data_IF_585122694074
#
_entry.id   IF_585122694074
#
_cell.length_a   1.000
_cell.length_b   1.000
_cell.length_c   1.000
_cell.angle_alpha   90.00
_cell.angle_beta   90.00
_cell.angle_gamma   90.00
#
_symmetry.space_group_name_H-M   'P 1'
#
loop_
_entity.id
_entity.type
_entity.pdbx_description
1 polymer ?
#
# COMPACT_ATOMS: atom_id res chain seq x y z
N UNK A 1 35.49 24.67 -11.04
CA UNK A 1 35.08 23.20 -10.35
C UNK A 1 33.64 22.64 -10.52
N UNK A 2 34.14 21.43 -10.68
CA UNK A 2 33.25 20.14 -11.22
C UNK A 2 32.27 20.08 -9.70
N UNK A 3 31.02 20.29 -10.26
CA UNK A 3 30.39 19.88 -9.47
C UNK A 3 30.32 18.24 -9.23
N UNK A 4 30.41 17.13 -8.28
CA UNK A 4 30.40 16.39 -8.07
C UNK A 4 29.05 15.54 -8.85
N UNK A 5 29.51 14.61 -9.36
CA UNK A 5 28.54 13.70 -10.13
C UNK A 5 27.83 12.80 -9.04
N UNK A 6 27.27 13.14 -8.11
CA UNK A 6 26.67 12.24 -6.95
C UNK A 6 24.93 11.97 -8.12
N UNK A 7 24.81 11.14 -8.52
CA UNK A 7 23.89 10.60 -8.51
C UNK A 7 23.31 10.27 -7.45
N UNK A 8 21.88 10.77 -6.90
CA UNK A 8 21.39 10.94 -5.56
C UNK A 8 20.87 8.86 -5.12
N UNK A 9 21.01 8.27 -5.66
CA UNK A 9 20.40 6.84 -5.42
C UNK A 9 21.01 5.96 -5.40
N UNK A 10 22.34 5.89 -4.25
CA UNK A 10 23.18 5.29 -4.44
C UNK A 10 22.76 4.36 -2.66
N UNK A 11 21.89 5.08 -2.21
CA UNK A 11 21.03 4.61 -1.03
C UNK A 11 19.96 3.26 -1.33
N UNK A 12 19.84 2.79 -2.67
CA UNK A 12 19.10 1.51 -2.72
C UNK A 12 20.00 0.28 -2.41
N UNK A 13 19.56 -0.53 -2.26
CA UNK A 13 19.90 -1.66 -2.07
C UNK A 13 19.53 -3.24 -2.11
N UNK A 14 19.63 -3.72 -2.99
CA UNK A 14 19.15 -5.45 -3.65
C UNK A 14 19.68 -6.25 -2.34
N UNK A 15 19.04 -7.00 -1.80
CA UNK A 15 19.40 -8.02 -0.56
C UNK A 15 19.78 -9.01 -1.43
N UNK A 16 20.75 -9.77 -1.07
CA UNK A 16 20.89 -11.41 -1.98
C UNK A 16 19.85 -12.48 -1.94
N UNK A 17 19.36 -12.50 -3.10
CA UNK A 17 18.60 -13.73 -3.50
C UNK A 17 18.20 -14.46 -2.55
N UNK A 18 17.55 -14.92 -1.58
CA UNK A 18 17.04 -16.24 -0.69
C UNK A 18 17.68 -17.03 -1.43
N UNK A 19 18.57 -17.63 -0.75
CA UNK A 19 18.93 -18.89 -0.35
C UNK A 19 17.38 -19.85 -0.43
N UNK A 20 17.50 -20.91 -0.74
CA UNK A 20 16.43 -22.09 -0.32
C UNK A 20 16.89 -22.34 1.10
N UNK A 21 16.83 -21.75 2.26
CA UNK A 21 17.04 -22.51 3.58
C UNK A 21 15.88 -23.28 4.43
N UNK A 22 16.02 -24.50 3.91
CA UNK A 22 15.52 -25.34 5.14
C UNK A 22 16.19 -25.52 6.14
N UNK A 23 16.16 -24.19 6.98
CA UNK A 23 17.30 -23.73 8.25
C UNK A 23 16.26 -23.61 9.37
N UNK A 24 15.67 -25.45 9.66
CA UNK A 24 14.93 -24.98 10.91
C UNK A 24 15.02 -24.10 12.69
N UNK A 25 16.65 -23.78 12.20
CA UNK A 25 17.22 -22.89 13.35
C UNK A 25 17.08 -21.38 12.83
N UNK A 26 16.07 -21.19 11.87
CA UNK A 26 15.16 -19.46 11.57
C UNK A 26 14.12 -19.27 12.10
N UNK A 27 13.63 -18.44 12.34
CA UNK A 27 11.79 -17.57 12.41
C UNK A 27 11.80 -17.32 11.07
N UNK A 28 10.82 -17.51 10.35
CA UNK A 28 10.48 -17.29 9.13
C UNK A 28 9.29 -16.46 8.78
N UNK A 29 9.25 -15.18 8.34
CA UNK A 29 8.26 -14.50 7.93
C UNK A 29 7.93 -14.28 6.39
N UNK A 30 6.67 -13.91 5.85
CA UNK A 30 6.34 -13.80 5.03
C UNK A 30 5.26 -12.52 4.67
N UNK A 31 5.42 -11.18 4.25
CA UNK A 31 4.59 -9.96 3.85
C UNK A 31 3.83 -9.76 2.98
N UNK A 32 2.61 -9.68 3.17
CA UNK A 32 1.90 -9.93 1.83
C UNK A 32 1.50 -8.47 1.19
N UNK A 33 1.62 -7.56 0.19
CA UNK A 33 1.32 -6.17 -0.04
C UNK A 33 -0.22 -6.25 -0.19
N UNK A 34 -0.92 -5.26 -0.27
CA UNK A 34 -2.53 -5.17 -0.62
C UNK A 34 -3.08 -6.15 -1.58
N UNK A 35 -4.43 -6.82 -1.15
CA UNK A 35 -4.77 -7.75 -2.08
C UNK A 35 -6.16 -6.70 -1.83
N UNK A 36 -6.73 -6.06 -3.11
CA UNK A 36 -8.04 -5.23 -3.31
C UNK A 36 -8.65 -6.58 -3.70
N UNK A 37 -8.27 -7.28 -4.31
CA UNK A 37 -9.37 -8.12 -5.08
C UNK A 37 -8.40 -9.68 -5.20
N UNK A 38 -9.12 -11.08 -5.04
CA UNK A 38 -8.43 -12.12 -5.12
C UNK A 38 -8.12 -12.60 -6.08
N UNK A 39 -6.78 -12.33 -7.13
CA UNK A 39 -6.36 -12.92 -8.00
C UNK A 39 -6.35 -14.07 -8.15
N UNK A 40 -6.18 -14.69 -9.45
CA UNK A 40 -5.22 -16.04 -9.54
C UNK A 40 -3.81 -16.27 -9.54
N UNK A 41 -3.17 -15.05 -9.69
CA UNK A 41 -1.78 -14.52 -8.99
C UNK A 41 -1.33 -14.26 -8.06
N UNK A 42 -2.35 -13.92 -6.83
CA UNK A 42 -2.14 -14.02 -5.47
C UNK A 42 -2.44 -15.45 -4.52
N UNK A 43 -3.61 -16.54 -5.51
CA UNK A 43 -4.16 -17.72 -5.03
C UNK A 43 -2.86 -18.54 -4.80
N UNK A 44 -2.19 -18.39 -6.59
CA UNK A 44 -0.59 -19.27 -6.65
C UNK A 44 0.67 -19.03 -6.05
N UNK A 45 0.69 -17.88 -5.60
CA UNK A 45 1.54 -17.15 -4.45
C UNK A 45 1.48 -18.21 -3.32
N UNK A 46 0.39 -17.72 -2.77
CA UNK A 46 -0.09 -18.34 -1.30
C UNK A 46 -0.11 -19.92 -1.40
N UNK A 47 -0.63 -20.61 -2.27
CA UNK A 47 -0.24 -21.80 -2.43
C UNK A 47 1.13 -22.31 -2.74
N UNK A 48 1.90 -21.55 -3.19
CA UNK A 48 3.64 -21.95 -2.96
C UNK A 48 4.17 -22.17 -1.92
N UNK A 49 3.53 -20.90 -1.38
CA UNK A 49 3.79 -21.12 0.55
C UNK A 49 3.65 -22.53 1.30
N UNK A 50 2.72 -23.29 0.76
CA UNK A 50 2.52 -24.86 1.15
C UNK A 50 3.87 -25.45 1.09
N UNK A 51 4.12 -25.19 0.37
CA UNK A 51 5.67 -26.16 -0.02
C UNK A 51 6.50 -25.65 0.89
N UNK A 52 6.92 -24.71 1.09
CA UNK A 52 7.99 -24.08 1.80
C UNK A 52 7.42 -22.98 2.88
N UNK A 53 6.51 -23.44 4.15
CA UNK A 53 5.93 -22.64 5.03
C UNK A 53 6.52 -21.48 5.91
N UNK A 54 6.25 -20.66 6.04
CA UNK A 54 6.53 -19.15 7.07
C UNK A 54 6.10 -19.99 8.08
N UNK A 55 6.52 -19.42 8.83
CA UNK A 55 5.79 -19.04 10.43
C UNK A 55 5.09 -18.21 11.39
N UNK A 56 4.98 -17.42 9.92
CA UNK A 56 4.11 -16.61 10.38
C UNK A 56 4.06 -15.69 8.36
N UNK A 57 2.50 -15.33 8.35
CA UNK A 57 1.74 -15.17 7.07
C UNK A 57 1.01 -13.78 7.75
N UNK A 58 1.77 -12.46 7.36
CA UNK A 58 1.60 -11.51 7.41
C UNK A 58 0.61 -10.43 6.58
N UNK A 59 -0.73 -9.99 6.29
CA UNK A 59 -1.18 -8.87 5.36
C UNK A 59 -1.02 -7.55 5.65
N UNK A 60 -0.07 -6.71 5.10
CA UNK A 60 0.27 -5.80 5.75
C UNK A 60 -0.34 -4.46 5.38
N UNK A 61 -1.94 -4.59 4.87
CA UNK A 61 -3.05 -3.51 4.41
C UNK A 61 -4.43 -4.32 4.31
N UNK A 62 -4.84 -3.44 3.09
CA UNK A 62 -6.12 -3.69 2.67
C UNK A 62 -6.06 -5.42 2.39
N UNK A 63 -7.13 -6.00 2.51
CA UNK A 63 -7.64 -7.26 2.57
C UNK A 63 -8.78 -7.44 1.47
N UNK A 64 -9.96 -6.22 1.55
CA UNK A 64 -10.83 -5.86 1.15
C UNK A 64 -10.79 -4.86 0.17
N UNK A 65 -11.95 -5.50 -0.89
CA UNK A 65 -11.80 -4.75 -1.98
C UNK A 65 -12.96 -5.90 -3.00
N UNK A 66 -13.27 -5.20 -4.13
CA UNK A 66 -13.89 -5.94 -5.40
C UNK A 66 -13.27 -6.04 -6.64
N UNK A 67 -13.28 -6.56 -7.74
CA UNK A 67 -13.26 -7.05 -8.83
C UNK A 67 -13.97 -5.23 -9.39
N UNK A 68 -14.74 -5.03 -8.91
CA UNK A 68 -15.46 -3.55 -9.85
C UNK A 68 -14.84 -2.57 -9.05
N UNK A 69 -14.91 -2.70 -7.69
CA UNK A 69 -13.75 -1.47 -7.47
C UNK A 69 -12.65 -1.17 -7.67
N UNK A 70 -11.87 -2.27 -8.09
CA UNK A 70 -10.43 -2.09 -8.44
C UNK A 70 -10.27 -1.58 -10.03
N UNK A 71 -11.46 -2.40 -10.49
CA UNK A 71 -11.81 -1.86 -12.07
C UNK A 71 -11.79 -0.42 -12.01
N UNK A 72 -13.00 0.08 -11.64
CA UNK A 72 -13.21 1.83 -11.99
C UNK A 72 -12.47 2.35 -11.11
N UNK A 73 -11.22 1.90 -10.19
CA UNK A 73 -10.81 2.64 -9.41
C UNK A 73 -9.83 3.02 -10.53
N UNK A 74 -9.27 2.03 -11.32
CA UNK A 74 -8.04 1.90 -12.37
C UNK A 74 -8.47 2.65 -13.68
N UNK A 75 -9.79 2.99 -13.81
CA UNK A 75 -10.13 3.70 -14.81
C UNK A 75 -10.41 5.50 -14.53
N UNK A 76 -10.59 5.19 -12.78
CA UNK A 76 -10.61 7.09 -12.53
C UNK A 76 -9.50 7.09 -12.34
N UNK A 77 -8.31 6.71 -12.32
CA UNK A 77 -7.07 7.17 -11.78
C UNK A 77 -5.96 7.27 -13.53
N UNK A 78 -6.06 6.00 -13.71
CA UNK A 78 -5.32 6.01 -14.54
C UNK A 78 -5.57 6.74 -16.15
N UNK A 79 -6.58 6.29 -15.94
CA UNK A 79 -7.21 7.07 -17.69
C UNK A 79 -8.40 8.26 -17.83
N UNK A 80 -8.41 9.16 -16.32
CA UNK A 80 -9.05 10.43 -16.62
C UNK A 80 -8.03 11.00 -15.61
N UNK A 81 -7.90 11.01 -14.17
CA UNK A 81 -7.30 11.82 -12.82
C UNK A 81 -6.42 12.01 -13.50
N UNK A 82 -5.34 11.37 -13.55
CA UNK A 82 -3.66 11.11 -13.21
C UNK A 82 -3.47 12.19 -14.64
N UNK A 83 -4.07 11.84 -15.43
CA UNK A 83 -3.91 12.57 -17.04
C UNK A 83 -3.95 14.10 -17.16
N UNK A 84 -5.37 14.53 -16.97
CA UNK A 84 -6.31 15.32 -16.63
C UNK A 84 -5.64 16.74 -15.47
N UNK A 85 -5.39 16.04 -14.02
CA UNK A 85 -5.17 16.75 -13.48
C UNK A 85 -3.88 16.63 -12.53
N UNK A 86 -3.04 15.46 -12.76
CA UNK A 86 -1.62 15.39 -12.70
C UNK A 86 -0.37 15.87 -13.87
N UNK A 87 -0.59 15.74 -14.97
CA UNK A 87 -0.16 15.65 -16.44
C UNK A 87 -0.30 17.40 -16.79
N UNK A 88 -1.94 17.59 -17.06
CA UNK A 88 -2.11 18.96 -17.66
C UNK A 88 -2.72 20.03 -16.64
N UNK A 89 -2.28 19.63 -15.17
CA UNK A 89 -2.87 20.73 -14.54
C UNK A 89 -4.50 21.20 -14.08
N UNK A 90 -5.28 20.31 -14.44
CA UNK A 90 -6.64 20.67 -14.17
C UNK A 90 -7.09 21.15 -12.92
N UNK A 91 -7.40 22.19 -12.76
CA UNK A 91 -7.84 22.27 -11.10
C UNK A 91 -7.24 22.54 -10.16
N UNK A 92 -5.59 23.12 -10.43
CA UNK A 92 -4.53 22.77 -9.86
C UNK A 92 -4.34 24.25 -10.06
N UNK A 93 -2.89 25.29 -9.30
CA UNK A 93 -2.51 26.25 -9.93
C UNK A 93 -1.33 26.47 -10.82
N UNK A 94 -1.24 24.99 -11.56
CA UNK A 94 -0.40 25.40 -13.03
C UNK A 94 -1.38 24.71 -13.93
N UNK A 95 -2.95 24.65 -13.69
CA UNK A 95 -3.77 24.73 -15.37
C UNK A 95 -3.03 25.20 -16.36
N UNK A 96 -2.88 24.42 -17.09
CA UNK A 96 -2.73 24.65 -19.17
C UNK A 96 -3.83 25.32 -19.58
N UNK A 97 -3.59 26.04 -20.08
CA UNK A 97 -4.62 26.98 -21.15
C UNK A 97 -4.90 26.34 -22.23
N UNK A 98 -5.87 24.73 -22.17
CA UNK A 98 -5.95 24.02 -22.84
C UNK A 98 -7.44 23.92 -23.08
N UNK A 99 -7.88 24.05 -24.66
CA UNK A 99 -9.03 23.99 -25.26
C UNK A 99 -9.90 22.62 -24.88
N UNK A 100 -11.04 22.53 -25.70
CA UNK A 100 -11.70 21.29 -25.28
C UNK A 100 -11.17 20.12 -26.17
N UNK A 101 -10.77 20.65 -27.42
CA UNK A 101 -10.37 19.85 -28.68
C UNK A 101 -8.95 19.36 -28.35
N UNK A 102 -7.88 19.91 -27.73
CA UNK A 102 -6.95 20.03 -27.12
C UNK A 102 -6.82 18.85 -26.14
N UNK A 103 -7.62 18.93 -25.04
CA UNK A 103 -7.96 18.34 -24.01
C UNK A 103 -8.51 16.83 -24.89
N UNK A 104 -9.48 16.81 -25.30
CA UNK A 104 -10.07 15.27 -25.97
C UNK A 104 -9.06 14.97 -26.33
N UNK A 105 -8.47 14.87 -27.44
CA UNK A 105 -6.68 14.46 -27.92
C UNK A 105 -5.30 14.30 -27.24
N UNK A 106 -5.57 13.91 -25.89
CA UNK A 106 -4.47 14.37 -25.13
C UNK A 106 -4.26 13.27 -24.68
N UNK A 107 -2.74 12.46 -25.12
CA UNK A 107 -2.25 10.95 -24.55
C UNK A 107 -2.43 10.87 -23.88
N UNK A 108 -1.65 11.59 -23.34
CA UNK A 108 -0.84 11.60 -21.86
C UNK A 108 1.18 11.05 -21.97
N UNK A 109 1.81 10.95 -20.70
CA UNK A 109 3.21 10.08 -20.94
C UNK A 109 3.46 8.55 -20.79
N UNK A 110 2.08 8.29 -20.33
CA UNK A 110 1.88 6.53 -20.21
C UNK A 110 0.11 6.72 -20.34
N UNK A 111 -0.02 6.30 -21.40
CA UNK A 111 -1.78 5.74 -21.91
C UNK A 111 -1.47 4.66 -21.75
N UNK A 112 -2.57 4.12 -21.73
CA UNK A 112 -2.46 2.60 -21.60
C UNK A 112 -2.54 1.76 -23.09
N UNK A 113 -2.31 2.15 -23.74
CA UNK A 113 -1.78 1.53 -25.28
C UNK A 113 -1.77 2.94 -25.75
N UNK A 114 -0.79 2.88 -27.05
CA UNK A 114 -0.67 3.79 -27.91
C UNK A 114 -1.79 4.88 -28.49
N UNK A 115 -1.47 5.80 -28.41
CA UNK A 115 -2.69 7.05 -29.30
C UNK A 115 -3.82 6.86 -28.24
N UNK A 116 -4.04 5.93 -26.83
CA UNK A 116 -5.08 6.23 -26.57
C UNK A 116 -5.36 7.35 -25.58
N UNK A 117 -6.28 8.48 -25.77
CA UNK A 117 -6.54 9.88 -25.33
C UNK A 117 -7.30 9.72 -24.47
N UNK A 118 -7.67 11.42 -23.71
CA UNK A 118 -8.33 11.26 -22.44
C UNK A 118 -9.75 11.11 -22.64
N UNK A 119 -10.21 11.29 -24.25
CA UNK A 119 -11.55 11.17 -24.63
C UNK A 119 -12.23 9.52 -24.50
N UNK A 120 -10.99 8.96 -24.71
CA UNK A 120 -11.04 7.60 -24.78
C UNK A 120 -11.34 6.96 -23.37
N UNK A 121 -10.18 7.83 -22.83
CA UNK A 121 -10.39 6.83 -20.76
C UNK A 121 -11.81 7.52 -20.51
N UNK A 122 -11.85 7.95 -20.68
CA UNK A 122 -13.12 9.10 -19.81
C UNK A 122 -14.35 8.46 -20.55
N UNK A 123 -14.43 8.00 -22.06
CA UNK A 123 -15.71 7.18 -22.51
C UNK A 123 -15.57 5.40 -21.87
N UNK A 124 -13.99 5.44 -21.75
CA UNK A 124 -14.08 3.78 -20.72
C UNK A 124 -14.87 3.70 -19.60
N UNK A 125 -14.23 4.86 -19.00
CA UNK A 125 -14.61 4.85 -17.69
C UNK A 125 -16.69 5.08 -17.21
N UNK A 126 -16.70 5.58 -18.61
CA UNK A 126 -18.82 5.96 -18.20
C UNK A 126 -19.10 4.57 -18.97
N UNK A 127 -18.86 3.64 -19.83
CA UNK A 127 -18.95 2.11 -19.83
C UNK A 127 -18.99 1.55 -19.25
N UNK A 128 -18.02 1.91 -18.38
CA UNK A 128 -17.96 0.78 -16.91
C UNK A 128 -18.90 1.01 -16.09
N UNK A 129 -18.98 2.33 -15.55
CA UNK A 129 -20.10 3.54 -14.84
C UNK A 129 -21.21 2.26 -15.27
N UNK A 130 -21.99 2.25 -16.47
CA UNK A 130 -23.48 2.28 -17.00
C UNK A 130 -23.30 0.67 -17.24
N UNK A 131 -22.61 -0.01 -17.13
CA UNK A 131 -22.27 -1.81 -17.01
C UNK A 131 -22.80 -1.66 -15.30
N UNK A 132 -22.28 -1.41 -14.08
CA UNK A 132 -22.31 -1.00 -12.75
C UNK A 132 -23.82 -0.51 -12.80
N UNK A 133 -24.35 0.13 -13.38
CA UNK A 133 -25.79 0.30 -13.23
C UNK A 133 -26.47 -0.40 -13.78
N UNK A 134 -26.17 -1.68 -14.18
CA UNK A 134 -27.20 -2.62 -15.07
C UNK A 134 -27.20 -2.34 -16.35
N UNK A 135 -27.03 -1.60 -16.91
CA UNK A 135 -27.18 -1.37 -18.74
C UNK A 135 -26.56 -2.12 -19.05
N UNK A 136 -26.90 -2.96 -20.37
CA UNK A 136 -26.41 -4.04 -20.96
C UNK A 136 -25.01 -3.53 -21.91
N UNK A 137 -23.88 -3.92 -21.47
CA UNK A 137 -22.56 -3.75 -22.54
C UNK A 137 -22.60 -2.96 -23.81
N UNK A 138 -23.18 -3.75 -24.09
CA UNK A 138 -23.65 -3.20 -25.78
C UNK A 138 -24.60 -1.87 -25.76
N UNK A 139 -25.28 -1.59 -24.49
CA UNK A 139 -26.05 -0.32 -24.30
C UNK A 139 -25.50 1.21 -23.55
N UNK A 140 -24.83 0.67 -23.08
CA UNK A 140 -24.10 1.22 -22.22
C UNK A 140 -22.84 2.23 -23.28
N UNK A 141 -22.74 2.25 -24.68
CA UNK A 141 -21.96 3.10 -25.50
C UNK A 141 -22.98 4.41 -25.54
N UNK A 142 -22.93 4.89 -24.33
CA UNK A 142 -23.52 6.30 -24.76
C UNK A 142 -22.65 7.58 -25.59
N UNK A 143 -23.20 7.64 -26.85
CA UNK A 143 -22.96 8.79 -27.43
C UNK A 143 -22.98 10.20 -26.51
N UNK A 144 -21.59 10.20 -25.56
CA UNK A 144 -21.88 11.87 -24.93
C UNK A 144 -21.58 12.14 -26.27
N UNK A 145 -22.04 13.82 -26.55
CA UNK A 145 -20.90 15.22 -27.05
C UNK A 145 -19.51 15.27 -26.49
N UNK A 146 -18.88 15.75 -27.49
CA UNK A 146 -17.14 15.75 -27.19
C UNK A 146 -17.41 16.86 -25.87
N UNK A 147 -18.43 18.04 -25.91
CA UNK A 147 -18.74 18.86 -24.87
C UNK A 147 -18.97 18.44 -23.64
N UNK A 148 -20.01 17.18 -23.41
CA UNK A 148 -20.19 16.66 -22.53
C UNK A 148 -18.36 15.91 -21.10
N UNK A 149 -17.96 15.06 -22.65
CA UNK A 149 -17.16 14.41 -22.31
C UNK A 149 -15.93 15.32 -21.67
N UNK A 150 -15.23 16.18 -22.53
CA UNK A 150 -14.95 17.41 -22.07
C UNK A 150 -14.92 18.24 -20.36
N UNK A 151 -15.96 18.73 -20.15
CA UNK A 151 -16.92 18.55 -19.22
C UNK A 151 -16.83 17.56 -18.13
N UNK A 152 -16.69 16.34 -18.53
CA UNK A 152 -16.76 15.58 -17.40
C UNK A 152 -15.36 15.18 -16.77
N UNK A 153 -14.57 15.24 -17.99
CA UNK A 153 -12.88 15.36 -17.57
C UNK A 153 -12.66 16.29 -16.59
N UNK A 154 -12.93 17.83 -16.80
CA UNK A 154 -12.55 18.85 -15.77
C UNK A 154 -13.54 18.67 -14.48
N UNK A 155 -14.44 18.13 -14.52
CA UNK A 155 -15.14 17.74 -13.39
C UNK A 155 -14.99 16.96 -12.43
N UNK A 156 -14.34 16.19 -12.76
CA UNK A 156 -13.66 14.88 -11.51
C UNK A 156 -12.01 15.17 -11.37
N UNK A 157 -11.73 15.68 -12.66
CA UNK A 157 -10.06 16.51 -12.10
C UNK A 157 -10.18 17.81 -11.36
N UNK A 158 -10.71 18.79 -11.38
CA UNK A 158 -10.95 19.87 -10.71
C UNK A 158 -12.25 19.76 -8.82
N UNK A 159 -12.83 19.30 -8.44
CA UNK A 159 -13.67 18.93 -8.02
C UNK A 159 -13.81 17.76 -6.98
N UNK A 160 -12.94 17.12 -7.41
CA UNK A 160 -12.34 15.57 -6.76
C UNK A 160 -10.96 15.33 -6.55
N UNK A 161 -10.40 15.36 -5.18
CA UNK A 161 -9.16 15.06 -5.42
C UNK A 161 -8.71 13.05 -5.29
N UNK A 162 -9.70 12.28 -4.84
CA UNK A 162 -9.37 10.93 -4.51
C UNK A 162 -10.94 10.39 -5.25
N UNK A 163 -10.57 8.67 -5.34
CA UNK A 163 -11.55 8.18 -6.01
C UNK A 163 -12.96 8.08 -5.09
N UNK A 164 -12.72 8.03 -3.79
CA UNK A 164 -13.88 7.71 -2.95
C UNK A 164 -14.85 8.97 -3.08
N UNK A 165 -14.32 10.10 -2.80
CA UNK A 165 -15.29 11.30 -2.78
C UNK A 165 -16.04 11.10 -3.98
N UNK A 166 -15.60 10.83 -4.99
CA UNK A 166 -16.48 11.00 -6.64
C UNK A 166 -17.55 9.73 -6.55
N UNK A 167 -16.92 8.60 -6.35
CA UNK A 167 -17.75 7.41 -5.95
C UNK A 167 -18.95 8.00 -5.68
N UNK A 168 -19.09 8.72 -4.04
CA UNK A 168 -19.87 8.77 -3.04
C UNK A 168 -20.87 9.85 -4.31
N UNK A 169 -20.24 10.45 -5.29
CA UNK A 169 -21.75 11.02 -5.88
C UNK A 169 -22.63 10.61 -7.25
N UNK A 170 -22.27 9.36 -7.31
CA UNK A 170 -22.78 8.37 -8.37
C UNK A 170 -24.17 7.65 -7.76
N UNK A 171 -24.62 7.50 -8.50
CA UNK A 171 -26.26 6.66 -8.23
C UNK A 171 -26.23 5.63 -7.21
N UNK A 172 -26.85 4.96 -6.23
CA UNK A 172 -27.13 4.28 -5.68
C UNK A 172 -26.62 3.10 -6.40
N UNK A 173 -27.09 2.41 -7.64
CA UNK A 173 -26.69 1.33 -8.25
C UNK A 173 -25.26 1.16 -8.59
N UNK A 174 -24.56 2.16 -8.61
CA UNK A 174 -23.17 2.37 -9.31
C UNK A 174 -22.37 1.82 -7.34
N UNK A 175 -22.98 2.31 -6.72
CA UNK A 175 -22.36 2.71 -5.59
C UNK A 175 -22.47 1.14 -4.53
N UNK A 176 -23.41 0.15 -4.53
CA UNK A 176 -23.92 -0.89 -4.12
C UNK A 176 -23.06 -2.04 -5.35
N UNK A 177 -23.13 -1.90 -6.41
CA UNK A 177 -22.15 -2.57 -7.29
C UNK A 177 -20.87 -2.80 -7.20
N UNK A 178 -20.09 -1.70 -6.78
CA UNK A 178 -18.77 -1.68 -6.19
C UNK A 178 -18.01 -2.57 -5.16
N UNK A 179 -19.08 -2.34 -4.03
CA UNK A 179 -18.91 -3.07 -2.80
C UNK A 179 -19.62 -4.56 -2.61
N UNK A 180 -20.49 -4.95 -3.73
CA UNK A 180 -21.16 -5.99 -3.68
C UNK A 180 -20.55 -7.28 -3.81
N UNK A 181 -19.67 -7.62 -4.22
CA UNK A 181 -18.69 -8.38 -4.57
C UNK A 181 -17.28 -9.16 -3.55
N UNK A 182 -17.56 -7.83 -2.55
CA UNK A 182 -16.27 -7.71 -1.37
C UNK A 182 -16.41 -9.36 -0.37
N UNK A 183 -17.73 -9.38 -0.10
CA UNK A 183 -17.83 -10.65 0.96
C UNK A 183 -17.41 -12.08 -0.14
N UNK A 184 -17.38 -11.74 -1.41
CA UNK A 184 -17.27 -12.97 -2.41
C UNK A 184 -15.46 -13.29 -2.47
N UNK A 185 -15.40 -12.31 -2.33
CA UNK A 185 -13.78 -11.95 -2.72
C UNK A 185 -12.78 -12.48 -1.73
N UNK A 186 -13.23 -11.93 -0.23
CA UNK A 186 -12.75 -11.74 1.27
C UNK A 186 -13.01 -13.90 1.51
N UNK A 187 -14.21 -14.26 0.63
CA UNK A 187 -14.25 -16.19 0.77
C UNK A 187 -13.09 -16.60 -0.13
N UNK A 188 -12.82 -16.16 -1.01
CA UNK A 188 -11.98 -16.55 -1.92
C UNK A 188 -10.63 -16.68 -1.59
N UNK A 189 -10.02 -15.30 -0.49
CA UNK A 189 -9.34 -15.29 0.14
C UNK A 189 -8.35 -16.44 1.17
N UNK A 190 -9.85 -16.31 1.82
CA UNK A 190 -10.01 -17.26 3.08
C UNK A 190 -9.41 -18.88 2.26
N UNK A 191 -10.45 -19.41 1.34
CA UNK A 191 -9.72 -20.47 1.14
C UNK A 191 -8.62 -20.78 0.31
N UNK A 192 -7.71 -19.39 -0.12
CA UNK A 192 -6.52 -19.78 -0.50
C UNK A 192 -5.51 -19.74 0.78
N UNK A 193 -5.92 -19.33 2.03
CA UNK A 193 -5.31 -19.20 3.51
C UNK A 193 -5.69 -20.27 4.41
N UNK A 194 -6.71 -20.89 4.35
CA UNK A 194 -6.91 -22.11 4.95
C UNK A 194 -6.10 -22.96 4.79
N UNK A 195 -5.48 -23.75 3.70
CA UNK A 195 -4.34 -25.00 3.39
C UNK A 195 -3.00 -24.19 4.56
N UNK A 196 -2.65 -23.27 4.27
CA UNK A 196 -1.89 -22.45 5.40
C UNK A 196 -1.82 -22.48 6.62
N UNK A 197 -3.13 -22.53 7.07
CA UNK A 197 -3.27 -22.31 8.70
C UNK A 197 -3.10 -23.89 8.87
N UNK A 198 -3.75 -24.84 7.95
CA UNK A 198 -3.87 -26.69 8.45
C UNK A 198 -2.30 -26.79 8.53
N UNK A 199 -1.19 -26.09 7.94
CA UNK A 199 0.17 -26.25 8.57
C UNK A 199 1.11 -25.44 9.68
N UNK A 200 0.05 -25.16 10.35
CA UNK A 200 0.58 -24.43 11.62
C UNK A 200 0.81 -23.01 11.28
N UNK A 201 0.63 -22.22 10.18
CA UNK A 201 1.23 -21.36 9.75
C UNK A 201 0.56 -20.22 10.43
N UNK A 202 1.07 -18.89 11.14
CA UNK A 202 0.08 -18.01 11.71
C UNK A 202 -0.06 -16.97 10.60
N UNK A 203 -1.66 -16.78 10.76
CA UNK A 203 -1.95 -15.77 9.78
C UNK A 203 -2.16 -14.83 10.19
N UNK A 204 -1.93 -13.14 10.27
CA UNK A 204 -2.31 -12.26 10.81
C UNK A 204 -2.32 -11.36 9.05
N UNK A 205 -3.18 -10.26 9.95
CA UNK A 205 -3.88 -8.91 8.95
C UNK A 205 -3.59 -7.80 9.68
N UNK A 206 -3.28 -6.57 9.05
CA UNK A 206 -3.21 -5.06 9.38
C UNK A 206 -4.30 -4.55 8.68
N UNK A 207 -4.75 -3.75 9.60
CA UNK A 207 -6.14 -3.13 8.84
C UNK A 207 -5.60 -1.91 8.08
N UNK A 208 -5.85 -2.05 6.44
CA UNK A 208 -5.85 -0.91 5.67
C UNK A 208 -6.67 0.26 5.87
N UNK A 209 -6.86 0.87 4.68
CA UNK A 209 -7.98 1.98 5.04
C UNK A 209 -9.16 1.98 4.36
N UNK A 210 -9.27 0.31 3.79
CA UNK A 210 -10.14 0.18 3.11
C UNK A 210 -11.24 -1.21 3.49
N UNK A 211 -10.61 -1.81 4.84
CA UNK A 211 -10.97 -3.11 5.44
C UNK A 211 -11.48 -2.37 6.52
N UNK A 212 -11.73 -1.48 7.42
CA UNK A 212 -12.96 -0.87 8.09
C UNK A 212 -14.22 -0.47 7.44
N UNK A 213 -15.44 -1.28 7.56
CA UNK A 213 -16.18 -0.77 6.69
C UNK A 213 -16.98 0.52 6.85
N UNK A 214 -17.40 1.03 8.34
CA UNK A 214 -17.68 2.36 8.10
C UNK A 214 -16.95 3.44 7.67
N UNK A 215 -15.16 3.19 7.32
CA UNK A 215 -14.29 4.27 6.78
C UNK A 215 -15.01 3.99 5.38
N UNK A 216 -15.33 2.59 4.67
CA UNK A 216 -15.69 2.45 3.30
C UNK A 216 -17.04 3.37 3.00
N UNK A 217 -17.66 3.36 4.07
CA UNK A 217 -19.18 4.54 4.16
C UNK A 217 -18.98 5.51 3.91
N UNK A 218 -18.33 6.15 4.91
CA UNK A 218 -18.35 7.48 5.54
C UNK A 218 -17.52 7.78 4.16
N UNK A 219 -16.12 7.78 3.52
CA UNK A 219 -14.94 7.78 2.81
C UNK A 219 -15.19 7.73 1.12
N UNK A 220 -16.47 6.54 0.90
CA UNK A 220 -16.22 5.87 -0.71
C UNK A 220 -17.93 5.58 -1.17
N UNK A 221 -18.44 4.66 -0.63
CA UNK A 221 -19.96 4.35 -0.91
C UNK A 221 -21.24 5.57 -0.34
N UNK A 222 -21.03 6.20 0.73
CA UNK A 222 -21.95 6.25 1.64
C UNK A 222 -22.71 5.88 2.85
N UNK A 223 -23.55 6.36 3.82
CA UNK A 223 -24.00 5.73 5.09
C UNK A 223 -25.27 4.85 4.36
N UNK A 224 -25.82 4.74 3.33
CA UNK A 224 -27.21 4.84 2.92
C UNK A 224 -26.98 3.11 2.31
N UNK A 225 -25.64 2.52 2.05
CA UNK A 225 -24.76 1.45 1.29
C UNK A 225 -24.42 0.67 2.30
N UNK A 226 -25.29 -0.69 2.45
CA UNK A 226 -24.55 -1.68 2.99
C UNK A 226 -23.18 -2.21 2.43
N UNK A 227 -21.86 -2.22 3.37
CA UNK A 227 -20.64 -2.87 2.99
C UNK A 227 -20.85 -3.99 3.89
N UNK A 228 -19.72 -4.87 3.26
CA UNK A 228 -19.68 -6.33 4.06
C UNK A 228 -18.38 -6.03 5.09
N UNK A 229 -18.27 -6.01 6.17
CA UNK A 229 -17.29 -6.25 7.21
C UNK A 229 -16.35 -7.18 7.58
N UNK A 230 -15.08 -6.97 6.61
CA UNK A 230 -14.29 -7.78 6.74
C UNK A 230 -13.61 -8.41 7.95
N UNK A 231 -13.41 -7.61 9.20
CA UNK A 231 -12.30 -8.08 10.29
C UNK A 231 -13.39 -8.68 11.02
N UNK A 232 -14.83 -8.74 11.77
CA UNK A 232 -15.39 -9.64 12.24
C UNK A 232 -15.03 -10.80 11.26
N UNK A 233 -15.21 -11.10 9.89
CA UNK A 233 -15.19 -12.42 9.30
C UNK A 233 -13.99 -12.65 8.91
N UNK A 234 -13.11 -12.80 9.26
CA UNK A 234 -11.07 -13.17 9.29
C UNK A 234 -11.56 -13.86 10.57
N UNK A 235 -11.58 -13.00 11.67
CA UNK A 235 -12.12 -13.55 13.05
C UNK A 235 -12.39 -14.56 13.52
N UNK A 236 -13.85 -14.91 12.84
CA UNK A 236 -14.96 -15.83 13.14
C UNK A 236 -13.96 -17.10 12.78
N UNK A 237 -12.72 -16.82 11.85
CA UNK A 237 -12.30 -17.81 10.92
C UNK A 237 -11.13 -18.25 11.46
N UNK A 238 -10.46 -17.87 12.45
CA UNK A 238 -9.58 -18.02 13.61
C UNK A 238 -8.22 -16.77 13.13
N UNK A 239 -8.40 -16.05 12.38
CA UNK A 239 -7.42 -15.36 11.73
C UNK A 239 -6.75 -14.10 12.59
N UNK A 240 -6.20 -13.69 13.11
CA UNK A 240 -5.75 -12.67 13.52
C UNK A 240 -5.80 -10.97 13.03
N UNK A 241 -6.99 -10.35 13.62
CA UNK A 241 -6.66 -9.17 12.74
C UNK A 241 -6.71 -7.82 13.32
N UNK A 242 -5.86 -7.34 13.21
CA UNK A 242 -5.23 -6.16 13.89
C UNK A 242 -5.78 -5.24 13.41
N UNK A 243 -7.17 -4.44 14.21
CA UNK A 243 -7.63 -3.26 14.10
C UNK A 243 -7.23 -2.17 14.80
N UNK A 244 -6.12 -2.42 16.09
CA UNK A 244 -5.53 -0.97 16.78
C UNK A 244 -4.29 -1.54 17.05
N UNK A 245 -3.45 -0.92 17.48
CA UNK A 245 -1.92 -0.69 17.75
C UNK A 245 -1.78 -1.85 18.70
N UNK A 246 -1.09 -3.24 18.30
CA UNK A 246 -0.49 -4.18 18.26
C UNK A 246 0.56 -4.48 18.31
N UNK A 247 1.32 -5.96 19.05
CA UNK A 247 2.25 -6.41 19.30
C UNK A 247 2.03 -7.60 19.13
N UNK A 248 3.53 -8.61 18.42
CA UNK A 248 3.78 -9.72 18.64
C UNK A 248 5.20 -10.61 19.04
N UNK A 249 5.38 -10.88 20.06
CA UNK A 249 7.14 -10.99 20.40
C UNK A 249 6.66 -12.46 20.13
N UNK A 250 7.94 -12.76 19.29
CA UNK A 250 8.50 -14.51 18.79
C UNK A 250 9.97 -14.52 20.11
N UNK A 251 10.89 -15.39 19.78
CA UNK A 251 11.73 -15.87 20.60
C UNK A 251 13.05 -14.98 19.83
N UNK A 252 12.86 -14.33 18.37
CA UNK A 252 13.60 -13.24 18.13
C UNK A 252 13.32 -12.00 17.60
N UNK A 253 12.03 -11.82 17.41
CA UNK A 253 11.41 -10.30 16.81
C UNK A 253 10.48 -9.90 17.94
N UNK A 254 10.14 -8.99 17.92
CA UNK A 254 9.44 -7.98 18.39
C UNK A 254 8.17 -7.31 17.27
N UNK A 255 7.07 -7.80 16.69
CA UNK A 255 6.51 -7.11 15.47
C UNK A 255 5.39 -5.90 16.08
N UNK A 256 5.42 -5.17 15.60
CA UNK A 256 4.47 -3.47 16.12
C UNK A 256 3.94 -3.34 14.97
N UNK A 257 2.16 -3.70 15.37
CA UNK A 257 1.38 -3.59 14.07
C UNK A 257 1.11 -1.89 14.08
N UNK A 258 0.76 -1.71 13.22
CA UNK A 258 -0.21 0.04 13.31
C UNK A 258 -0.86 0.35 11.89
N UNK A 259 -2.08 -0.36 11.89
CA UNK A 259 -3.27 -0.24 10.98
C UNK A 259 -3.28 1.49 10.48
N UNK A 260 -3.85 1.64 9.31
CA UNK A 260 -4.05 2.78 9.09
C UNK A 260 -4.62 4.07 10.10
N UNK A 261 -5.81 3.48 10.22
CA UNK A 261 -7.01 4.43 10.68
C UNK A 261 -6.05 4.88 12.04
N UNK A 262 -5.09 4.45 12.94
CA UNK A 262 -4.52 4.99 13.85
C UNK A 262 -3.68 6.08 13.45
N UNK A 263 -2.63 6.09 12.48
CA UNK A 263 -2.09 6.65 11.59
C UNK A 263 -3.24 8.16 10.91
N UNK A 264 -4.30 7.78 10.25
CA UNK A 264 -4.99 8.81 9.49
C UNK A 264 -6.02 9.85 10.61
N UNK A 265 -6.06 9.07 11.80
CA UNK A 265 -6.44 10.24 13.09
C UNK A 265 -5.71 11.16 13.61
N UNK A 266 -4.11 10.78 13.02
CA UNK A 266 -2.86 11.70 12.95
C UNK A 266 -2.76 10.98 14.62
N UNK A 267 -2.81 10.35 15.17
CA UNK A 267 -2.88 9.95 17.06
C UNK A 267 -3.79 10.76 17.79
N UNK A 268 -4.91 10.61 17.20
CA UNK A 268 -6.13 11.36 18.44
C UNK A 268 -5.76 11.25 19.54
N UNK A 269 -5.22 12.27 20.38
CA UNK A 269 -4.81 12.18 21.98
C UNK A 269 -5.39 11.62 22.99
N UNK A 270 -6.75 10.97 22.63
CA UNK A 270 -7.42 9.56 23.37
C UNK A 270 -6.62 9.02 23.91
N UNK A 271 -6.88 8.84 25.41
CA UNK A 271 -6.12 7.94 26.20
C UNK A 271 -5.67 6.40 25.56
N UNK A 272 -6.55 6.06 24.86
CA UNK A 272 -7.09 4.42 24.11
C UNK A 272 -5.34 4.73 23.30
N UNK A 273 -5.23 5.66 22.49
CA UNK A 273 -4.01 5.64 21.49
C UNK A 273 -3.08 5.67 22.13
N UNK A 274 -2.93 6.45 23.19
CA UNK A 274 -1.74 6.31 24.17
C UNK A 274 -1.18 5.35 24.83
N UNK A 275 -2.13 4.79 25.80
CA UNK A 275 -1.97 3.52 26.20
C UNK A 275 -1.24 2.75 25.20
N UNK A 276 -1.84 2.58 24.15
CA UNK A 276 -1.26 1.27 23.05
C UNK A 276 -0.03 1.58 22.61
N UNK A 277 0.33 2.63 22.01
CA UNK A 277 1.56 3.87 21.91
C UNK A 277 2.38 3.08 23.03
N UNK A 278 2.26 3.09 24.49
CA UNK A 278 3.22 3.08 25.62
C UNK A 278 3.61 1.29 25.90
N UNK A 279 2.10 0.70 25.45
CA UNK A 279 2.67 -0.70 25.70
C UNK A 279 3.21 -0.96 24.59
N UNK A 280 3.39 -0.43 23.31
CA UNK A 280 4.40 -1.06 22.31
C UNK A 280 5.51 -0.49 22.46
N UNK A 281 5.63 0.25 23.18
CA UNK A 281 7.15 1.01 23.55
C UNK A 281 7.66 0.66 24.81
N UNK A 282 6.70 -0.16 25.91
CA UNK A 282 7.60 -1.49 26.48
C UNK A 282 7.56 -2.73 26.03
N UNK A 283 7.22 -2.93 25.01
CA UNK A 283 7.72 -4.23 24.04
C UNK A 283 8.85 -4.28 23.44
N UNK A 284 9.31 -2.54 22.79
CA UNK A 284 10.47 -2.23 22.67
C UNK A 284 11.44 -2.75 23.42
N UNK A 285 11.66 -1.88 24.60
CA UNK A 285 12.36 -2.14 25.68
C UNK A 285 12.61 -3.67 26.35
N UNK A 286 11.55 -4.44 26.10
CA UNK A 286 11.60 -5.49 26.61
C UNK A 286 12.69 -6.24 25.03
N UNK A 287 12.59 -6.16 23.99
CA UNK A 287 12.53 -7.26 23.20
C UNK A 287 14.34 -6.54 22.82
N UNK A 288 14.53 -5.43 22.97
CA UNK A 288 15.75 -4.58 23.32
C UNK A 288 16.85 -5.22 24.15
N UNK A 289 16.35 -5.30 25.03
CA UNK A 289 16.89 -5.72 26.10
C UNK A 289 17.10 -7.84 26.17
N UNK A 290 16.22 -7.81 25.64
CA UNK A 290 16.42 -9.71 24.91
C UNK A 290 17.54 -9.59 23.60
N UNK A 291 17.74 -8.57 23.01
CA UNK A 291 18.48 -9.20 22.30
C UNK A 291 17.80 -9.02 20.49
N UNK A 292 16.92 -9.35 21.06
CA UNK A 292 15.46 -9.14 19.28
C UNK A 292 15.48 -8.05 18.60
N UNK A 293 15.31 -8.64 17.79
CA UNK A 293 15.24 -7.13 16.45
C UNK A 293 13.30 -6.64 16.28
N UNK A 294 13.39 -5.24 16.51
CA UNK A 294 11.92 -5.01 16.48
C UNK A 294 11.92 -4.44 14.74
N UNK A 295 10.42 -4.64 14.45
CA UNK A 295 10.10 -4.58 13.45
C UNK A 295 8.38 -3.83 13.35
N UNK A 296 8.33 -3.20 12.59
CA UNK A 296 6.93 -2.25 12.41
C UNK A 296 6.80 -2.73 11.27
N UNK A 297 5.17 -3.18 11.18
CA UNK A 297 4.47 -3.18 10.41
C UNK A 297 3.42 -2.21 10.25
N UNK A 298 3.73 -1.46 9.21
CA UNK A 298 2.55 -0.33 9.32
C UNK A 298 1.77 -0.23 8.03
N UNK A 299 1.10 0.14 7.58
CA UNK A 299 -0.20 0.33 6.20
C UNK A 299 0.38 1.17 5.19
N UNK A 300 0.73 2.41 6.12
CA UNK A 300 1.13 4.03 5.51
C UNK A 300 2.87 3.64 5.01
N UNK A 301 2.80 4.78 4.06
CA UNK A 301 4.22 4.83 3.43
C UNK A 301 5.07 5.60 4.69
N UNK A 302 6.32 5.43 4.70
CA UNK A 302 7.16 5.77 5.90
C UNK A 302 7.84 6.90 5.68
N UNK A 303 7.85 7.77 4.28
CA UNK A 303 8.59 8.56 3.32
C UNK A 303 8.06 8.93 1.71
N UNK A 304 7.11 9.90 1.49
CA UNK A 304 6.51 10.25 0.26
C UNK A 304 7.81 10.39 -0.97
N UNK A 305 8.98 10.86 -0.62
CA UNK A 305 10.33 10.90 -1.50
C UNK A 305 10.46 9.71 -2.30
N UNK A 306 10.09 8.73 -1.79
CA UNK A 306 10.82 7.17 -1.88
C UNK A 306 10.30 6.54 -3.62
N UNK A 307 8.67 7.27 -3.65
CA UNK A 307 8.03 6.63 -4.33
C UNK A 307 7.68 7.67 -5.31
N UNK A 308 8.16 9.05 -4.84
CA UNK A 308 8.20 10.44 -6.19
C UNK A 308 9.36 10.78 -6.31
N UNK A 309 10.10 10.31 -6.64
CA UNK A 309 11.68 10.37 -6.53
C UNK A 309 11.82 11.50 -8.29
N UNK A 310 11.48 11.36 -9.12
CA UNK A 310 10.58 12.47 -10.14
C UNK A 310 10.45 13.62 -9.65
N UNK A 311 9.46 13.51 -8.69
CA UNK A 311 8.38 14.79 -8.77
C UNK A 311 8.98 15.56 -7.25
N UNK A 312 8.66 16.55 -7.26
CA UNK A 312 8.72 17.78 -6.26
C UNK A 312 7.50 18.45 -5.75
N UNK A 313 6.51 17.26 -5.68
CA UNK A 313 5.55 17.29 -5.19
C UNK A 313 5.28 17.13 -3.65
N UNK A 314 4.52 17.56 -3.06
CA UNK A 314 4.87 17.44 -1.56
C UNK A 314 3.78 16.85 -1.01
N UNK A 315 3.25 15.38 -0.18
CA UNK A 315 2.23 15.04 0.35
C UNK A 315 1.19 15.89 0.31
N UNK A 316 -0.11 16.02 0.36
CA UNK A 316 -0.93 16.95 0.81
C UNK A 316 -2.17 15.68 1.50
N UNK A 317 -2.92 16.46 2.15
CA UNK A 317 -4.59 15.93 3.01
C UNK A 317 -3.75 14.99 3.79
N UNK A 318 -4.63 13.71 4.03
CA UNK A 318 -4.92 12.24 4.61
C UNK A 318 -4.07 11.59 4.50
N UNK A 319 -2.87 11.70 3.17
CA UNK A 319 -1.54 11.04 3.08
C UNK A 319 -0.48 12.08 3.94
N UNK A 320 -0.30 13.50 3.58
CA UNK A 320 0.47 14.08 4.91
C UNK A 320 0.29 13.82 5.79
N UNK A 321 -1.35 13.36 6.46
CA UNK A 321 -1.58 13.32 8.30
C UNK A 321 -0.38 11.77 8.41
N UNK A 322 -0.52 10.62 7.35
CA UNK A 322 -0.34 9.47 8.01
C UNK A 322 1.20 9.42 7.99
N UNK A 323 1.83 9.83 6.52
CA UNK A 323 3.13 9.89 6.77
C UNK A 323 3.56 10.72 8.06
N UNK A 324 3.11 11.61 8.47
CA UNK A 324 4.18 13.02 9.81
C UNK A 324 3.29 11.88 11.22
N UNK A 325 2.23 11.00 11.29
CA UNK A 325 2.28 10.29 12.04
C UNK A 325 2.80 9.03 12.40
N UNK A 326 3.12 8.11 10.63
CA UNK A 326 4.22 6.94 10.89
C UNK A 326 5.34 7.85 11.39
N UNK A 327 5.98 8.92 10.94
CA UNK A 327 7.26 9.51 11.21
C UNK A 327 7.67 9.44 12.74
N UNK A 328 6.57 9.84 13.75
CA UNK A 328 6.21 10.42 15.15
C UNK A 328 6.68 8.77 15.64
N UNK A 329 5.87 8.03 14.97
CA UNK A 329 5.77 6.20 15.23
C UNK A 329 7.22 6.26 15.53
N UNK A 330 7.84 6.05 14.12
CA UNK A 330 9.37 5.86 14.11
C UNK A 330 9.91 6.53 15.04
N UNK A 331 10.59 7.55 15.52
CA UNK A 331 11.36 8.24 15.80
C UNK A 331 11.14 8.06 17.26
N UNK A 332 9.94 7.56 17.45
CA UNK A 332 9.72 6.95 19.07
C UNK A 332 10.39 5.75 19.43
N UNK A 333 9.40 4.33 18.78
CA UNK A 333 10.05 3.53 18.50
C UNK A 333 11.54 2.52 18.06
N UNK A 334 12.29 3.39 17.56
CA UNK A 334 13.51 3.29 16.90
C UNK A 334 13.34 1.97 16.35
N UNK A 335 12.31 1.46 15.25
CA UNK A 335 13.14 0.10 14.84
C UNK A 335 14.30 -0.54 14.24
N UNK A 336 14.41 -1.78 14.06
CA UNK A 336 15.26 -2.11 13.09
C UNK A 336 14.68 -2.15 11.83
N UNK A 337 13.81 -2.08 11.55
CA UNK A 337 12.79 -2.36 9.86
C UNK A 337 11.43 -1.76 9.87
N UNK A 338 11.28 -1.01 9.36
CA UNK A 338 9.78 -0.51 8.58
C UNK A 338 9.34 -1.66 7.52
N UNK A 339 8.12 -1.82 7.18
CA UNK A 339 7.39 -3.16 5.98
C UNK A 339 5.71 -2.36 6.43
N UNK A 340 5.85 -1.93 4.98
CA UNK A 340 4.74 -1.12 4.34
C UNK A 340 4.51 -1.12 3.08
N UNK A 341 3.01 -1.67 2.55
CA UNK A 341 2.42 -1.82 1.28
C UNK A 341 1.82 -0.60 0.55
N UNK A 342 1.37 0.16 0.69
CA UNK A 342 0.39 1.45 0.39
C UNK A 342 0.57 1.47 -0.83
N UNK A 343 1.29 1.90 -1.55
CA UNK A 343 1.85 2.54 -2.89
C UNK A 343 1.16 1.97 -4.11
N UNK A 344 1.05 0.78 -3.81
CA UNK A 344 0.51 -0.45 -5.09
C UNK A 344 1.50 -1.02 -5.97
N UNK A 345 2.50 0.41 -6.33
CA UNK A 345 2.97 0.74 -7.75
C UNK A 345 4.62 0.02 -7.48
N UNK A 346 5.24 -0.50 -8.51
CA UNK A 346 6.84 -0.46 -7.70
C UNK A 346 7.65 0.73 -7.73
N UNK A 347 8.31 0.43 -6.90
CA UNK A 347 9.53 1.56 -6.34
C UNK A 347 10.02 2.49 -8.20
N UNK A 348 10.54 3.09 -8.12
CA UNK A 348 11.49 3.56 -9.71
C UNK A 348 12.28 4.37 -9.30
N UNK A 349 13.50 4.58 -10.23
CA UNK A 349 14.31 5.59 -10.05
C UNK A 349 14.65 7.11 -10.44
N UNK A 350 15.40 7.61 -10.44
CA UNK A 350 15.29 9.36 -11.08
C UNK A 350 15.05 9.26 -12.38
N UNK A 351 15.68 8.44 -13.30
CA UNK A 351 15.04 7.73 -13.89
C UNK A 351 14.08 7.07 -14.81
N UNK A 352 13.11 7.08 -14.13
CA UNK A 352 11.80 6.41 -14.06
C UNK A 352 11.93 5.31 -14.17
N UNK A 353 12.85 4.08 -14.47
CA UNK A 353 13.09 2.91 -14.79
C UNK A 353 12.69 2.27 -13.15
N UNK A 354 12.05 1.31 -13.06
CA UNK A 354 11.54 0.66 -12.10
C UNK A 354 12.43 -0.36 -11.75
N UNK A 355 12.80 -0.26 -10.46
CA UNK A 355 13.53 -1.23 -9.00
C UNK A 355 13.08 -2.51 -9.16
N UNK A 356 14.11 -3.28 -8.92
CA UNK A 356 13.64 -4.63 -8.52
C UNK A 356 12.28 -4.93 -7.69
N UNK A 357 11.13 -5.79 -7.28
CA UNK A 357 10.89 -5.40 -5.96
C UNK A 357 11.41 -6.12 -4.87
N UNK A 358 12.43 -6.38 -4.65
CA UNK A 358 13.42 -6.85 -3.62
C UNK A 358 13.80 -5.48 -3.22
N UNK A 359 14.25 -4.29 -3.75
CA UNK A 359 14.85 -3.13 -3.47
C UNK A 359 14.23 -2.70 -1.80
N UNK A 360 15.55 -2.73 -1.33
CA UNK A 360 14.87 -1.93 0.21
C UNK A 360 15.89 -0.05 0.53
N UNK A 361 15.43 0.21 1.17
CA UNK A 361 16.17 1.78 1.40
C UNK A 361 16.42 2.17 2.90
N UNK A 362 17.02 2.89 3.15
CA UNK A 362 17.19 3.54 4.26
C UNK A 362 16.57 5.31 4.55
N UNK A 363 15.64 4.59 5.67
CA UNK A 363 15.27 5.90 6.67
C UNK A 363 15.47 6.49 7.86
N UNK A 364 15.80 7.83 8.30
CA UNK A 364 15.98 8.28 9.60
C UNK A 364 15.17 9.35 9.98
N UNK A 365 14.33 8.68 11.06
CA UNK A 365 13.99 10.14 12.06
C UNK A 365 14.60 11.16 11.83
N UNK A 366 14.20 12.51 11.51
CA UNK A 366 14.45 13.49 12.15
C UNK A 366 13.86 14.52 12.73
N UNK A 367 13.93 15.98 12.77
CA UNK A 367 13.04 17.34 13.82
C UNK A 367 11.66 17.48 12.99
N UNK A 368 11.80 17.18 11.56
CA UNK A 368 10.99 17.69 10.74
C UNK A 368 10.34 16.79 10.11
N UNK A 369 10.85 15.69 10.10
CA UNK A 369 9.59 14.21 9.76
C UNK A 369 10.81 12.76 9.59
N UNK A 370 10.94 12.37 8.83
CA UNK A 370 11.33 11.16 8.41
C UNK A 370 12.36 11.55 6.86
N UNK A 371 13.76 11.10 7.57
CA UNK A 371 14.16 11.29 5.50
C UNK A 371 15.17 10.49 5.06
N UNK A 372 15.16 9.94 3.80
CA UNK A 372 16.01 9.40 2.69
C UNK A 372 17.00 9.52 3.12
N UNK A 373 17.58 8.08 3.34
CA UNK A 373 19.67 8.39 3.83
C UNK A 373 20.03 8.16 2.32
N UNK A 374 20.27 8.82 1.49
CA UNK A 374 20.97 8.87 0.06
C UNK A 374 22.36 8.58 0.23
N UNK A 375 23.05 9.03 1.42
CA UNK A 375 25.00 8.77 1.10
C UNK A 375 25.20 7.55 1.96
N UNK A 376 26.03 6.59 1.22
CA UNK A 376 26.60 5.30 1.60
C UNK A 376 27.63 5.44 3.00
N UNK A 377 28.06 6.76 3.13
CA UNK A 377 28.84 6.76 4.20
C UNK A 377 28.24 7.17 5.26
N UNK A 378 26.91 7.36 5.33
CA UNK A 378 26.01 7.64 6.59
C UNK A 378 25.24 5.68 7.12
N UNK A 379 25.52 4.88 6.03
CA UNK A 379 24.82 3.85 6.20
C UNK A 379 24.92 3.07 7.94
N UNK A 380 26.41 2.97 8.09
CA UNK A 380 26.20 2.69 9.52
C UNK A 380 25.72 3.31 10.47
N UNK A 381 24.99 4.58 10.69
CA UNK A 381 24.33 5.30 11.76
C UNK A 381 23.42 4.20 12.21
N UNK A 382 23.46 4.37 13.52
CA UNK A 382 22.62 3.42 14.46
C UNK A 382 21.24 3.79 14.74
N UNK A 383 20.86 4.99 13.95
CA UNK A 383 19.14 5.33 14.19
C UNK A 383 18.89 5.72 12.76
N UNK A 384 19.43 4.55 11.53
CA UNK A 384 18.86 4.23 10.18
C UNK A 384 17.93 3.52 11.02
N UNK A 385 16.70 3.25 9.95
CA UNK A 385 15.37 2.02 9.88
C UNK A 385 15.69 1.46 7.98
N UNK A 386 15.94 0.24 8.02
CA UNK A 386 15.54 -0.27 7.31
C UNK A 386 14.13 -0.27 6.84
N UNK A 387 13.99 0.39 5.06
CA UNK A 387 12.44 0.50 5.07
C UNK A 387 12.31 -0.67 3.51
N UNK A 388 11.50 -1.86 4.06
CA UNK A 388 10.81 -2.52 3.29
C UNK A 388 9.65 -2.81 2.42
N UNK A 389 9.51 -1.93 1.02
CA UNK A 389 7.85 -2.18 0.41
C UNK A 389 7.75 -3.74 0.05
N UNK A 390 5.93 -3.73 0.35
CA UNK A 390 5.67 -4.78 -0.11
C UNK A 390 4.34 -4.12 -1.26
N UNK A 391 5.09 -4.19 -2.67
CA UNK A 391 4.11 -3.83 -3.45
C UNK A 391 2.77 -4.79 -3.83
N UNK A 392 1.61 -4.35 -4.52
CA UNK A 392 0.39 -4.53 -4.76
C UNK A 392 0.79 -6.29 -4.98
N UNK A 393 -0.17 -7.46 -3.98
CA UNK A 393 -0.45 -8.34 -4.05
C UNK A 393 1.02 -9.65 -4.51
N UNK A 394 2.53 -7.92 -4.24
CA UNK A 394 3.65 -9.51 -4.45
C UNK A 394 3.58 -9.44 -2.48
N UNK A 395 4.62 -10.42 -2.45
CA UNK A 395 4.99 -11.41 -1.31
C UNK A 395 6.68 -10.80 -0.83
N UNK A 396 7.12 -10.59 0.12
CA UNK A 396 7.93 -10.30 0.92
C UNK A 396 8.47 -11.41 1.50
N UNK A 397 9.41 -12.16 2.09
CA UNK A 397 9.67 -12.72 3.14
C UNK A 397 11.08 -11.94 4.17
N UNK A 398 11.30 -12.56 5.67
CA UNK A 398 11.90 -12.47 6.00
C UNK A 398 12.48 -13.50 6.99
N UNK A 399 13.89 -13.93 7.11
CA UNK A 399 14.13 -14.92 8.21
C UNK A 399 14.84 -14.13 9.53
N UNK A 400 14.91 -15.02 10.17
CA UNK A 400 15.38 -14.05 11.87
C UNK A 400 16.44 -15.48 12.57
N UNK A 401 17.45 -15.61 12.47
CA UNK A 401 18.13 -16.18 12.53
C UNK A 401 17.97 -16.89 14.55
N UNK A 402 17.37 -17.88 14.87
CA UNK A 402 17.19 -18.47 16.36
C UNK A 402 19.10 -18.54 16.75
N UNK A 403 19.88 -18.46 16.48
CA UNK A 403 20.86 -18.53 17.01
C UNK A 403 22.20 -17.70 16.07
N UNK A 404 22.82 -16.57 16.97
CA UNK A 404 23.42 -15.69 16.61
C UNK A 404 22.80 -14.40 17.12
N UNK A 405 23.18 -13.00 16.50
CA UNK A 405 22.63 -11.52 16.48
C UNK A 405 21.43 -11.89 14.76
N UNK A 406 20.26 -11.54 15.80
CA UNK A 406 19.10 -11.52 14.84
C UNK A 406 18.88 -10.22 13.85
N UNK A 407 19.30 -9.37 14.52
CA UNK A 407 19.14 -7.83 13.66
C UNK A 407 19.74 -7.90 12.58
N UNK A 408 19.53 -7.23 11.40
CA UNK A 408 19.70 -6.70 10.13
C UNK A 408 21.35 -6.29 9.73
N UNK A 409 21.69 -6.59 8.55
CA UNK A 409 23.59 -6.38 9.08
C UNK A 409 23.14 -5.71 7.85
N UNK A 410 23.35 -4.31 7.06
CA UNK A 410 23.11 -3.60 6.02
C UNK A 410 23.77 -4.19 5.18
N UNK A 411 25.45 -4.60 5.48
CA UNK A 411 26.30 -5.22 4.27
C UNK A 411 26.40 -6.50 4.87
N UNK A 412 26.09 -7.71 4.34
CA UNK A 412 26.22 -8.85 4.87
C UNK A 412 26.03 -9.74 6.65
N UNK A 413 24.78 -10.39 6.38
CA UNK A 413 24.07 -11.30 7.73
C UNK A 413 22.91 -11.65 7.08
N UNK A 414 22.68 -13.42 7.32
CA UNK A 414 22.05 -14.10 7.32
C UNK A 414 20.40 -13.61 7.65
N UNK A 415 19.91 -12.60 7.27
CA UNK A 415 18.99 -12.47 7.14
C UNK A 415 18.51 -11.44 6.14
N UNK A 416 18.08 -12.70 5.16
CA UNK A 416 17.64 -12.40 3.66
C UNK A 416 16.11 -12.01 3.35
N UNK A 417 15.83 -11.28 3.13
CA UNK A 417 14.48 -10.73 2.55
C UNK A 417 14.05 -12.12 1.70
N UNK A 418 13.38 -12.95 1.27
CA UNK A 418 12.94 -14.15 0.04
C UNK A 418 11.76 -13.40 -0.56
N UNK A 419 12.22 -13.29 -1.51
CA UNK A 419 10.88 -13.07 -2.86
C UNK A 419 10.56 -14.81 -3.06
N UNK A 420 9.22 -14.90 -3.16
CA UNK A 420 8.84 -15.71 -3.45
C UNK A 420 8.17 -15.54 -5.09
N UNK A 421 9.11 -15.89 -6.04
CA UNK A 421 8.85 -15.51 -7.46
C UNK A 421 7.25 -15.51 -7.97
#
# INVERSE_FOLDING_TARGET
>A
MSVPDTKPFDSWYIPDPPRVIDDPSSERFVYVGCVHETTNNIVERLSALVSNPPDYLIFGGDVTGSHELETFKRLFYNLVYNRARGEIGIGTEHEANITDTELLAYVGRTPPCPGHTLQDGYEDLMRYQYTLQGSPAEEAQQQLSASEIAHGIRHIARDFTYYGPWVKTLSRPVREAVVRTMQTDAEKLLAAIQPLQQRDIKVIMLGGNWDNAQNTRDNMVGEDIEVFDTIPFFRQHGIEFFDAISCISTDKTVHIFIPYWELARGFSHDESTVTRLNNAMAQVIYGCREGKTIIVVAHAEPNWQAHNVSSAAEPTGDRQITIKALGACLALLQPDEIIYPHQHNLLRDADNIELPANTKYLIRPASNGVQLVCDKSQFSHTRNIIATYVPYQRLAALTAPRTGNPRPKLFGGTREPAHVT
#
